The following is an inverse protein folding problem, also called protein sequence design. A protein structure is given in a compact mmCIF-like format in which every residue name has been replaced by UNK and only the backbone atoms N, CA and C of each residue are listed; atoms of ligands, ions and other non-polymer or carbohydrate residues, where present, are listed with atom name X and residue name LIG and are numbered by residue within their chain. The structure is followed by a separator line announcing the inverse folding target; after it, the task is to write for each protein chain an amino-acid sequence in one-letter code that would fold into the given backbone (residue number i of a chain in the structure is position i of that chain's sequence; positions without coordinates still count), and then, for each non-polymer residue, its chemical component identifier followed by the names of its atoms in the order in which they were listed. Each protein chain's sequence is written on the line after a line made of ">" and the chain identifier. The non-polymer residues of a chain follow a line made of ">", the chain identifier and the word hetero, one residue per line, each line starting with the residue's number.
data_IF_792415685960
#
_entry.id   IF_792415685960
#
_cell.length_a   1.000
_cell.length_b   1.000
_cell.length_c   1.000
_cell.angle_alpha   90.00
_cell.angle_beta   90.00
_cell.angle_gamma   90.00
#
_symmetry.space_group_name_H-M   'P 1'
#
loop_
_entity.id
_entity.type
_entity.pdbx_description
1 polymer ?
2 non-polymer ?
3 water ?
#
# COMPACT_ATOMS: atom_id res chain seq x y z
N UNK A 5 3.05 4.89 22.19
CA UNK A 5 3.83 4.60 20.95
C UNK A 5 4.39 5.83 20.22
N UNK A 6 5.72 6.02 20.25
CA UNK A 6 6.41 7.17 19.67
C UNK A 6 6.74 6.82 18.18
N UNK A 7 6.61 7.80 17.30
CA UNK A 7 6.81 7.60 15.86
C UNK A 7 8.28 7.88 15.45
N UNK A 8 8.77 7.19 14.40
CA UNK A 8 10.05 7.61 13.77
C UNK A 8 9.96 7.43 12.24
N UNK A 9 10.45 8.39 11.46
CA UNK A 9 10.47 8.23 9.94
C UNK A 9 10.56 9.60 9.28
N UNK A 10 10.37 9.67 8.00
CA UNK A 10 9.90 8.49 7.25
C UNK A 10 11.04 7.63 6.75
N UNK A 11 10.70 6.41 6.42
CA UNK A 11 11.59 5.46 5.75
C UNK A 11 11.13 5.35 4.28
N UNK A 12 11.94 5.82 3.35
CA UNK A 12 11.47 5.83 1.94
C UNK A 12 11.54 4.39 1.35
N UNK A 13 10.40 3.88 0.83
CA UNK A 13 10.29 2.53 0.24
C UNK A 13 10.32 2.65 -1.31
N UNK A 14 9.91 3.82 -1.84
CA UNK A 14 9.89 4.13 -3.30
C UNK A 14 9.87 5.63 -3.45
N UNK A 15 10.64 6.11 -4.44
CA UNK A 15 10.45 7.46 -4.87
C UNK A 15 10.74 7.53 -6.37
N UNK A 16 9.96 8.29 -7.12
CA UNK A 16 10.11 8.30 -8.60
C UNK A 16 8.75 8.68 -9.13
N UNK A 17 8.37 8.11 -10.25
CA UNK A 17 7.05 8.40 -10.85
C UNK A 17 6.60 7.11 -11.52
N UNK A 18 5.62 6.41 -10.93
CA UNK A 18 5.10 5.23 -11.62
C UNK A 18 3.64 5.50 -11.95
N UNK A 19 3.24 5.27 -13.19
CA UNK A 19 1.86 5.46 -13.58
C UNK A 19 1.21 4.19 -13.99
N UNK A 20 -0.04 3.96 -13.54
CA UNK A 20 -0.79 2.77 -13.96
C UNK A 20 -2.19 3.26 -14.36
N UNK A 21 -2.69 2.67 -15.43
CA UNK A 21 -4.07 2.91 -15.95
C UNK A 21 -4.94 1.76 -15.68
N UNK A 22 -6.20 1.97 -15.37
CA UNK A 22 -7.09 0.84 -15.11
C UNK A 22 -8.50 1.41 -15.10
N UNK A 23 -9.38 0.83 -15.93
CA UNK A 23 -10.73 1.34 -16.03
C UNK A 23 -11.83 0.40 -15.64
N UNK A 24 -11.58 -0.90 -15.62
CA UNK A 24 -12.63 -1.89 -15.17
C UNK A 24 -12.03 -3.27 -15.04
N UNK A 25 -12.61 -4.04 -14.16
CA UNK A 25 -12.26 -5.40 -13.97
C UNK A 25 -12.77 -6.27 -15.14
N UNK A 26 -12.22 -7.45 -15.28
CA UNK A 26 -12.75 -8.50 -16.15
C UNK A 26 -11.68 -8.79 -17.15
N UNK A 27 -10.64 -8.00 -17.15
CA UNK A 27 -9.72 -7.95 -18.28
C UNK A 27 -8.45 -8.69 -18.08
N UNK A 28 -7.46 -8.26 -18.87
CA UNK A 28 -6.08 -8.77 -18.81
C UNK A 28 -5.61 -8.88 -17.36
N UNK A 29 -5.42 -7.71 -16.76
CA UNK A 29 -4.84 -7.67 -15.47
C UNK A 29 -5.27 -6.37 -14.83
N UNK A 30 -4.90 -6.25 -13.58
CA UNK A 30 -5.18 -5.09 -12.75
C UNK A 30 -3.83 -4.61 -12.33
N UNK A 31 -3.32 -3.59 -13.00
CA UNK A 31 -1.88 -3.26 -12.74
C UNK A 31 -1.66 -2.60 -11.42
N UNK A 32 -0.39 -2.61 -10.94
CA UNK A 32 -0.02 -1.87 -9.71
C UNK A 32 0.79 -0.65 -10.07
N UNK A 33 0.65 0.43 -9.28
CA UNK A 33 1.56 1.56 -9.42
C UNK A 33 2.83 1.29 -8.61
N UNK A 34 2.76 0.45 -7.60
CA UNK A 34 3.93 0.06 -6.86
C UNK A 34 3.64 -1.36 -6.34
N UNK A 35 4.61 -2.24 -6.41
CA UNK A 35 4.42 -3.57 -5.73
C UNK A 35 5.76 -4.20 -5.33
N UNK A 36 5.69 -5.07 -4.31
CA UNK A 36 6.87 -5.76 -3.75
C UNK A 36 6.45 -7.20 -3.56
N UNK A 37 7.35 -8.15 -3.95
CA UNK A 37 7.15 -9.57 -3.59
C UNK A 37 8.17 -9.85 -2.46
N UNK A 38 7.72 -9.85 -1.19
CA UNK A 38 8.74 -9.83 -0.10
C UNK A 38 9.63 -11.10 0.00
N UNK A 39 9.19 -12.24 -0.56
CA UNK A 39 10.14 -13.39 -0.56
C UNK A 39 11.30 -13.20 -1.51
N UNK A 40 11.22 -12.22 -2.39
CA UNK A 40 12.22 -12.04 -3.48
C UNK A 40 12.91 -10.69 -3.46
N UNK A 41 12.38 -9.75 -2.67
CA UNK A 41 12.88 -8.34 -2.72
C UNK A 41 12.94 -7.90 -1.29
N UNK A 42 13.99 -7.16 -0.91
CA UNK A 42 14.12 -6.63 0.49
C UNK A 42 12.94 -5.69 0.82
N UNK A 44 12.25 -2.90 3.39
CA UNK A 44 12.99 -2.01 4.32
C UNK A 44 12.18 -1.63 5.59
N UNK A 45 10.95 -2.05 5.67
CA UNK A 45 10.07 -1.80 6.80
C UNK A 45 9.89 -3.11 7.55
N UNK A 46 10.11 -3.10 8.84
CA UNK A 46 9.85 -4.26 9.66
C UNK A 46 8.38 -4.38 10.01
N UNK A 47 7.67 -5.32 9.36
CA UNK A 47 6.16 -5.40 9.57
C UNK A 47 5.82 -6.01 10.91
N UNK A 48 6.81 -6.47 11.70
CA UNK A 48 6.49 -6.95 13.04
C UNK A 48 6.34 -5.81 14.01
N UNK A 49 6.92 -4.66 13.66
CA UNK A 49 6.75 -3.44 14.41
C UNK A 49 5.43 -2.78 14.09
N UNK A 50 4.94 -1.91 14.95
CA UNK A 50 3.77 -1.11 14.56
C UNK A 50 4.19 -0.09 13.51
N UNK A 51 3.35 0.19 12.50
CA UNK A 51 3.79 1.07 11.36
C UNK A 51 2.53 1.65 10.68
N UNK A 52 2.76 2.67 9.84
CA UNK A 52 1.79 3.01 8.84
C UNK A 52 2.57 3.21 7.55
N UNK A 53 1.85 3.12 6.41
CA UNK A 53 2.44 3.31 5.09
C UNK A 53 1.81 4.51 4.46
N UNK A 54 2.61 5.41 3.86
CA UNK A 54 2.10 6.64 3.28
C UNK A 54 2.39 6.58 1.82
N UNK A 55 1.42 7.00 1.00
CA UNK A 55 1.63 6.98 -0.48
C UNK A 55 1.27 8.34 -1.06
N UNK A 56 2.24 9.01 -1.74
CA UNK A 56 1.90 10.24 -2.43
C UNK A 56 1.44 9.82 -3.82
N UNK A 57 0.24 10.28 -4.19
CA UNK A 57 -0.30 9.85 -5.54
C UNK A 57 -1.11 11.00 -6.09
N UNK A 58 -1.43 10.89 -7.39
CA UNK A 58 -2.22 11.89 -8.13
C UNK A 58 -3.13 11.04 -9.04
N UNK A 59 -4.42 11.36 -9.10
CA UNK A 59 -5.27 10.61 -10.09
C UNK A 59 -6.29 9.75 -9.36
N UNK A 60 -6.38 8.50 -9.78
CA UNK A 60 -7.37 7.53 -9.26
C UNK A 60 -7.30 7.31 -7.77
N UNK A 61 -8.45 7.02 -7.17
CA UNK A 61 -8.39 6.40 -5.83
C UNK A 61 -7.54 5.15 -5.80
N UNK A 62 -6.90 4.87 -4.68
CA UNK A 62 -5.99 3.68 -4.64
C UNK A 62 -6.34 2.77 -3.51
N UNK A 63 -5.90 1.51 -3.59
CA UNK A 63 -6.02 0.60 -2.48
C UNK A 63 -4.63 0.03 -2.17
N UNK A 64 -4.45 -0.42 -0.95
CA UNK A 64 -3.24 -1.16 -0.57
C UNK A 64 -3.66 -2.62 -0.40
N UNK A 65 -2.88 -3.50 -0.95
CA UNK A 65 -3.12 -4.96 -0.88
C UNK A 65 -1.96 -5.67 -0.16
N UNK A 66 -2.29 -6.52 0.82
CA UNK A 66 -1.32 -7.53 1.32
C UNK A 66 -1.96 -8.88 1.02
N UNK A 67 -1.16 -9.79 0.43
CA UNK A 67 -1.73 -11.11 0.02
C UNK A 67 -0.76 -12.23 0.32
N UNK A 68 -1.38 -13.39 0.59
CA UNK A 68 -0.57 -14.59 0.87
C UNK A 68 -1.30 -15.68 0.08
N UNK A 69 -0.60 -16.25 -0.90
CA UNK A 69 -1.27 -17.15 -1.87
C UNK A 69 -1.70 -18.41 -1.26
N UNK A 70 -0.81 -19.06 -0.54
CA UNK A 70 -1.14 -20.41 -0.05
C UNK A 70 -2.31 -20.46 0.99
N UNK A 71 -2.68 -19.36 1.59
CA UNK A 71 -3.81 -19.28 2.49
C UNK A 71 -4.98 -18.49 1.89
N UNK A 72 -4.87 -18.15 0.65
CA UNK A 72 -5.88 -17.41 -0.04
C UNK A 72 -6.30 -16.16 0.63
N UNK A 73 -5.33 -15.43 1.11
CA UNK A 73 -5.63 -14.13 1.73
C UNK A 73 -5.33 -13.02 0.75
N UNK A 74 -6.29 -12.12 0.58
CA UNK A 74 -6.14 -10.92 -0.26
C UNK A 74 -6.75 -9.82 0.56
N UNK A 75 -5.89 -9.07 1.28
CA UNK A 75 -6.37 -8.03 2.22
C UNK A 75 -6.31 -6.73 1.44
N UNK A 76 -7.41 -6.05 1.18
CA UNK A 76 -7.45 -4.93 0.31
C UNK A 76 -8.12 -3.78 1.08
N UNK A 77 -7.42 -2.67 1.21
CA UNK A 77 -8.03 -1.61 2.02
C UNK A 77 -7.83 -0.28 1.34
N UNK A 78 -8.75 0.63 1.62
CA UNK A 78 -8.66 2.02 1.23
C UNK A 78 -7.85 2.76 2.35
N UNK A 79 -7.32 3.91 2.06
CA UNK A 79 -6.58 4.68 3.11
C UNK A 79 -7.51 5.10 4.27
N UNK A 80 -6.93 5.20 5.47
CA UNK A 80 -7.70 5.76 6.58
C UNK A 80 -8.06 7.20 6.26
N UNK A 81 -7.15 7.98 5.63
CA UNK A 81 -7.41 9.35 5.21
C UNK A 81 -6.42 9.65 4.10
N UNK A 82 -6.71 10.74 3.41
CA UNK A 82 -5.85 11.35 2.38
C UNK A 82 -5.73 12.85 2.60
N UNK A 83 -4.51 13.40 2.59
CA UNK A 83 -4.43 14.86 2.87
C UNK A 83 -3.40 15.37 1.89
N UNK A 84 -3.78 16.39 1.11
CA UNK A 84 -2.93 17.04 0.12
C UNK A 84 -2.13 15.98 -0.67
N UNK A 85 -2.86 14.99 -1.15
CA UNK A 85 -2.22 14.05 -2.06
C UNK A 85 -1.46 12.90 -1.41
N UNK A 86 -1.52 12.77 -0.08
CA UNK A 86 -0.84 11.67 0.59
C UNK A 86 -1.85 10.80 1.28
N UNK A 87 -1.90 9.54 0.87
CA UNK A 87 -2.81 8.56 1.48
C UNK A 87 -2.06 7.87 2.63
N UNK A 88 -2.76 7.62 3.74
CA UNK A 88 -2.13 6.85 4.86
C UNK A 88 -2.92 5.57 5.19
N UNK A 89 -2.21 4.45 5.35
CA UNK A 89 -2.78 3.17 5.66
C UNK A 89 -2.11 2.73 6.93
N UNK A 90 -2.87 2.28 7.94
CA UNK A 90 -2.27 1.84 9.21
C UNK A 90 -2.06 0.32 9.28
N UNK A 91 -1.12 -0.14 10.09
CA UNK A 91 -1.01 -1.58 10.30
C UNK A 91 -2.29 -2.16 10.91
N UNK A 92 -2.99 -1.39 11.74
CA UNK A 92 -4.28 -1.85 12.30
C UNK A 92 -5.26 -2.15 11.15
N UNK A 93 -5.34 -1.26 10.17
CA UNK A 93 -6.35 -1.47 9.09
C UNK A 93 -5.96 -2.73 8.31
N UNK A 94 -4.66 -2.89 8.01
CA UNK A 94 -4.16 -4.01 7.17
C UNK A 94 -4.34 -5.32 7.94
N UNK A 95 -4.07 -5.32 9.28
CA UNK A 95 -4.23 -6.55 10.06
C UNK A 95 -5.70 -7.02 10.14
N UNK A 96 -6.59 -6.03 10.18
CA UNK A 96 -8.02 -6.33 10.28
C UNK A 96 -8.47 -7.03 8.94
N UNK A 97 -8.04 -6.46 7.79
CA UNK A 97 -8.39 -7.02 6.48
C UNK A 97 -7.67 -8.37 6.22
N UNK A 98 -6.49 -8.55 6.80
CA UNK A 98 -5.66 -9.77 6.57
C UNK A 98 -6.11 -10.95 7.44
N UNK A 99 -6.70 -10.59 8.57
CA UNK A 99 -7.19 -11.55 9.61
C UNK A 99 -6.14 -11.92 10.65
N UNK A 100 -4.99 -11.24 10.61
CA UNK A 100 -3.95 -11.49 11.60
C UNK A 100 -3.04 -10.26 11.58
N UNK A 101 -2.34 -10.04 12.67
CA UNK A 101 -1.25 -9.07 12.56
C UNK A 101 0.13 -9.69 12.34
N UNK A 102 0.13 -10.99 12.06
CA UNK A 102 1.32 -11.74 11.80
C UNK A 102 1.48 -11.95 10.30
N UNK A 103 2.44 -11.26 9.71
CA UNK A 103 2.56 -11.25 8.24
C UNK A 103 3.61 -12.26 7.79
N UNK A 104 3.97 -13.22 8.66
CA UNK A 104 4.91 -14.25 8.17
C UNK A 104 4.35 -14.89 6.90
N UNK A 105 5.24 -15.10 5.92
CA UNK A 105 4.85 -15.83 4.76
C UNK A 105 4.15 -14.93 3.75
N UNK A 106 3.99 -13.62 4.01
CA UNK A 106 3.42 -12.72 3.03
C UNK A 106 4.08 -12.85 1.67
N UNK A 107 3.24 -12.87 0.64
CA UNK A 107 3.73 -12.91 -0.73
C UNK A 107 3.75 -11.66 -1.54
N UNK A 108 2.91 -10.72 -1.20
CA UNK A 108 2.67 -9.63 -2.11
C UNK A 108 2.16 -8.39 -1.36
N UNK A 109 2.76 -7.24 -1.68
CA UNK A 109 2.23 -5.97 -1.19
C UNK A 109 2.10 -5.10 -2.47
N UNK A 110 0.96 -4.41 -2.69
CA UNK A 110 0.80 -3.60 -3.90
C UNK A 110 -0.07 -2.40 -3.60
N UNK A 111 0.20 -1.30 -4.29
CA UNK A 111 -0.68 -0.12 -4.32
C UNK A 111 -1.27 -0.16 -5.74
N UNK A 112 -2.61 -0.27 -5.88
CA UNK A 112 -3.31 -0.42 -7.17
C UNK A 112 -4.29 0.70 -7.31
N UNK A 113 -4.51 1.20 -8.54
CA UNK A 113 -5.59 2.19 -8.77
C UNK A 113 -6.95 1.51 -8.89
N UNK A 114 -7.92 2.18 -8.29
CA UNK A 114 -9.30 1.75 -8.66
C UNK A 114 -9.68 2.43 -9.95
N UNK A 115 -10.82 1.92 -10.57
CA UNK A 115 -11.18 2.38 -11.92
C UNK A 115 -11.23 3.84 -12.02
N UNK A 116 -10.70 4.39 -13.11
CA UNK A 116 -10.81 5.82 -13.35
C UNK A 116 -10.47 6.15 -14.78
N UNK A 117 -10.79 7.37 -15.19
CA UNK A 117 -10.45 7.82 -16.52
C UNK A 117 -8.97 8.07 -16.70
N UNK A 118 -8.35 8.62 -15.68
CA UNK A 118 -6.99 9.18 -15.80
C UNK A 118 -5.86 8.23 -15.33
N UNK A 119 -6.22 7.21 -14.58
CA UNK A 119 -5.27 6.33 -13.98
C UNK A 119 -4.62 7.01 -12.72
N UNK A 120 -3.56 6.37 -12.20
CA UNK A 120 -2.92 6.95 -11.00
C UNK A 120 -1.42 7.16 -11.27
N UNK A 121 -0.84 8.19 -10.69
CA UNK A 121 0.64 8.23 -10.63
C UNK A 121 1.10 8.21 -9.17
N UNK A 122 2.05 7.37 -8.82
CA UNK A 122 2.55 7.31 -7.42
C UNK A 122 3.99 7.87 -7.50
N UNK A 123 4.29 8.79 -6.58
CA UNK A 123 5.62 9.47 -6.59
C UNK A 123 6.43 9.13 -5.32
N UNK A 124 5.80 8.54 -4.29
CA UNK A 124 6.59 8.16 -3.09
C UNK A 124 5.76 7.14 -2.36
N UNK A 125 6.40 6.13 -1.77
CA UNK A 125 5.79 5.25 -0.79
C UNK A 125 6.79 5.28 0.37
N UNK A 126 6.29 5.49 1.57
CA UNK A 126 7.19 5.50 2.74
C UNK A 126 6.52 4.73 3.89
N UNK A 127 7.32 4.46 4.93
CA UNK A 127 6.78 3.88 6.17
C UNK A 127 7.16 4.75 7.38
N UNK A 128 6.36 4.61 8.46
CA UNK A 128 6.72 5.28 9.66
C UNK A 128 6.52 4.21 10.68
N UNK A 129 7.47 4.05 11.60
CA UNK A 129 7.30 3.16 12.73
C UNK A 129 6.53 3.99 13.80
N UNK A 130 5.50 3.37 14.46
CA UNK A 130 4.46 4.18 15.21
C UNK A 130 4.45 3.57 16.61
N UNK A 131 5.36 2.61 16.65
CA UNK A 131 6.05 1.92 17.72
C UNK A 131 6.27 0.49 17.22
N UNK A 132 6.11 -0.57 18.04
CA UNK A 132 6.38 -1.92 17.62
C UNK A 132 5.60 -2.86 18.55
#
# INVERSE_FOLDING_TARGET
>A
MASSGADSGEIILFSGSNHADFKAWGGDDWPSAFEISPKYEPXKLDLNKNFEIKVDYNGADIVLIFARWDKDIWAQISPYYVVDGTAVFTKEQIAKAYGSDDFSGLDYIAVKPLPSEEGVTVTKVSGIYTNGGSEDLEHHHHHH
#
